data_IF_990667443599
#
_entry.id   IF_990667443599
#
_cell.length_a   1.000
_cell.length_b   1.000
_cell.length_c   1.000
_cell.angle_alpha   90.00
_cell.angle_beta   90.00
_cell.angle_gamma   90.00
#
_symmetry.space_group_name_H-M   'P 1'
#
loop_
_entity.id
_entity.type
_entity.pdbx_description
1 polymer ?
#
# COMPACT_ATOMS: atom_id res chain seq x y z
N UNK A 1 22.50 -8.99 4.28
CA UNK A 1 21.90 -7.74 4.94
C UNK A 1 21.99 -6.84 4.24
N UNK A 2 20.74 -5.69 4.55
CA UNK A 2 21.02 -4.43 3.58
C UNK A 2 19.63 -4.25 2.54
N UNK A 3 18.71 -4.88 2.87
CA UNK A 3 17.54 -5.09 1.40
C UNK A 3 16.36 -3.90 2.17
N UNK A 4 16.39 -2.53 2.00
CA UNK A 4 15.52 -1.90 1.87
C UNK A 4 14.18 -2.47 2.01
N UNK A 5 13.16 -2.36 3.26
CA UNK A 5 11.66 -2.92 2.89
C UNK A 5 10.55 -2.25 3.85
N UNK A 6 9.37 -2.33 3.71
CA UNK A 6 8.26 -1.59 4.20
C UNK A 6 7.99 -2.67 5.37
N UNK A 7 7.57 -1.67 6.67
CA UNK A 7 7.06 -2.49 7.48
C UNK A 7 5.44 -2.24 7.63
N UNK A 8 4.88 -3.16 7.61
CA UNK A 8 3.30 -2.89 7.79
C UNK A 8 2.45 -3.56 9.44
N UNK A 9 0.89 -2.88 9.34
CA UNK A 9 0.26 -3.99 10.72
C UNK A 9 -0.85 -3.25 9.63
N UNK A 10 -1.52 -4.93 9.68
CA UNK A 10 -2.82 -5.24 9.95
C UNK A 10 -4.00 -4.60 11.19
N UNK A 11 -5.12 -3.67 11.22
CA UNK A 11 -5.54 -3.30 12.19
C UNK A 11 -6.66 -3.11 12.13
N UNK A 12 -7.37 -3.23 13.41
CA UNK A 12 -8.81 -3.13 13.75
C UNK A 12 -10.12 -4.19 13.25
N UNK A 13 -9.11 -5.52 13.35
CA UNK A 13 -10.01 -6.94 13.25
C UNK A 13 -10.44 -7.47 14.62
N UNK A 14 -9.65 -8.51 15.01
CA UNK A 14 -9.59 -9.21 16.57
C UNK A 14 -8.88 -8.59 17.76
N UNK A 15 -8.16 -7.74 16.86
CA UNK A 15 -7.16 -7.27 17.98
C UNK A 15 -7.23 -6.08 18.61
N UNK A 16 -6.12 -5.60 19.29
CA UNK A 16 -6.49 -4.79 20.58
C UNK A 16 -5.43 -3.41 20.94
N UNK A 17 -5.73 -2.30 21.12
CA UNK A 17 -4.76 -1.20 21.59
C UNK A 17 -3.49 -2.12 21.64
N UNK A 18 -3.51 -2.95 22.92
CA UNK A 18 -2.39 -3.41 23.48
C UNK A 18 -1.64 -4.44 22.07
N UNK A 19 -2.19 -4.70 21.39
CA UNK A 19 -1.72 -5.35 20.39
C UNK A 19 -1.13 -4.32 18.95
N UNK A 20 -1.40 -3.57 19.12
CA UNK A 20 -0.82 -2.30 18.25
C UNK A 20 0.24 -2.16 18.86
N UNK A 21 0.22 -1.97 19.83
CA UNK A 21 1.32 -0.89 20.61
C UNK A 21 2.99 -1.95 20.61
N UNK A 22 2.46 -3.11 20.91
CA UNK A 22 3.79 -4.20 21.16
C UNK A 22 3.59 -4.35 19.51
N UNK A 23 3.50 -4.32 18.86
CA UNK A 23 3.90 -4.63 16.48
C UNK A 23 4.79 -3.17 16.66
N UNK A 24 4.51 -1.93 17.37
CA UNK A 24 5.07 -0.89 16.87
C UNK A 24 6.19 -0.36 17.57
N UNK A 25 6.55 -1.27 18.62
CA UNK A 25 7.58 -1.47 20.12
C UNK A 25 8.42 -2.61 19.04
N UNK A 26 7.94 -3.34 18.70
CA UNK A 26 8.78 -4.27 18.02
C UNK A 26 9.33 -4.21 16.74
N UNK A 27 8.76 -3.12 15.84
CA UNK A 27 9.00 -2.96 15.02
C UNK A 27 10.26 -1.52 14.90
N UNK A 28 10.07 -0.85 16.07
CA UNK A 28 11.09 -0.19 16.70
C UNK A 28 12.29 -0.42 16.99
N UNK A 29 12.18 -1.55 17.71
CA UNK A 29 13.45 -1.86 18.24
C UNK A 29 14.11 -3.32 17.13
N UNK A 30 13.26 -3.68 16.36
CA UNK A 30 13.96 -4.17 14.83
C UNK A 30 14.76 -3.17 14.60
N UNK A 31 13.98 -1.71 14.13
CA UNK A 31 14.70 -1.02 13.33
C UNK A 31 15.82 -0.35 14.14
N UNK A 32 16.18 -0.18 15.38
CA UNK A 32 17.18 0.03 15.83
C UNK A 32 18.26 -1.04 15.46
N UNK A 33 18.28 -1.89 15.63
CA UNK A 33 19.23 -2.92 15.24
C UNK A 33 19.41 -3.26 13.79
N UNK A 34 18.70 -2.93 12.72
CA UNK A 34 18.89 -3.32 11.36
C UNK A 34 19.07 -2.25 10.89
N UNK A 35 17.99 -0.88 11.13
CA UNK A 35 17.95 -0.10 9.75
C UNK A 35 16.80 -0.30 8.71
N UNK A 36 16.84 -1.12 8.58
CA UNK A 36 16.48 -1.54 6.52
C UNK A 36 14.99 -1.03 6.47
N UNK A 37 14.00 -0.69 7.27
CA UNK A 37 13.07 0.12 7.22
C UNK A 37 13.07 1.37 6.59
N UNK A 38 12.39 1.53 5.26
CA UNK A 38 12.10 2.88 4.67
C UNK A 38 10.83 3.72 4.97
N UNK A 39 9.69 2.68 5.33
CA UNK A 39 9.10 3.04 5.64
C UNK A 39 7.91 2.30 6.54
N UNK A 40 6.69 2.69 7.34
CA UNK A 40 5.86 1.99 7.77
C UNK A 40 4.36 2.41 6.98
N UNK A 41 3.52 1.18 6.87
CA UNK A 41 2.13 1.45 6.45
C UNK A 41 1.28 0.85 7.03
N UNK A 42 0.15 1.54 8.45
CA UNK A 42 -0.91 1.14 8.65
C UNK A 42 -1.88 0.76 7.27
N UNK A 43 -2.61 -0.67 7.62
CA UNK A 43 -3.39 -1.06 6.68
C UNK A 43 -4.86 -1.54 7.49
N UNK A 44 -5.80 -0.66 7.30
CA UNK A 44 -7.26 -0.73 7.94
C UNK A 44 -7.41 -2.51 7.35
N UNK A 45 -8.35 -2.99 8.43
CA UNK A 45 -9.11 -3.92 8.09
C UNK A 45 -10.21 -3.59 7.23
N UNK A 46 -10.41 -4.22 5.99
CA UNK A 46 -11.76 -4.10 5.48
C UNK A 46 -12.72 -5.55 5.49
N UNK A 47 -13.63 -5.63 5.77
CA UNK A 47 -14.28 -6.97 5.93
C UNK A 47 -15.63 -7.47 5.39
N UNK A 48 -15.67 -6.45 3.91
CA UNK A 48 -17.15 -7.30 3.62
C UNK A 48 -16.54 -8.31 2.63
N UNK A 49 -15.27 -8.96 2.33
CA UNK A 49 -15.20 -10.81 1.65
C UNK A 49 -14.19 -11.12 2.81
N UNK A 50 -13.86 -10.40 4.17
CA UNK A 50 -13.29 -11.18 5.29
C UNK A 50 -13.69 -12.52 5.74
N UNK A 51 -13.37 -13.76 5.67
CA UNK A 51 -14.00 -14.87 5.97
C UNK A 51 -14.25 -14.94 7.47
N UNK A 52 -13.11 -14.42 8.17
CA UNK A 52 -13.28 -13.87 9.96
C UNK A 52 -14.31 -13.10 10.48
N UNK A 53 -15.09 -11.90 9.46
CA UNK A 53 -15.88 -11.50 9.48
C UNK A 53 -17.15 -12.09 9.27
N UNK A 54 -17.28 -12.46 7.81
CA UNK A 54 -18.54 -13.67 7.53
C UNK A 54 -18.66 -14.58 8.54
N UNK A 55 -17.63 -14.98 9.90
CA UNK A 55 -17.66 -16.19 10.41
C UNK A 55 -18.25 -15.00 11.94
N UNK A 56 -18.38 -14.41 12.27
CA UNK A 56 -18.42 -13.34 13.30
C UNK A 56 -17.50 -13.24 13.90
N UNK A 57 -15.95 -13.25 13.70
CA UNK A 57 -14.74 -13.88 14.73
C UNK A 57 -14.22 -12.25 14.74
N UNK A 58 -14.80 -11.36 14.10
CA UNK A 58 -13.61 -10.21 13.38
C UNK A 58 -14.72 -8.83 13.75
N UNK A 59 -14.52 -7.44 14.20
CA UNK A 59 -14.76 -6.11 13.60
C UNK A 59 -15.03 -5.67 12.35
N UNK A 60 -15.60 -5.16 12.04
CA UNK A 60 -15.53 -4.63 10.81
C UNK A 60 -14.25 -3.56 10.35
N UNK A 61 -13.64 -3.22 10.87
CA UNK A 61 -12.63 -2.51 11.21
C UNK A 61 -12.45 -1.31 12.18
N UNK A 62 -11.30 -0.80 11.99
CA UNK A 62 -10.98 0.43 13.26
C UNK A 62 -12.25 1.76 12.81
N UNK A 63 -12.28 1.86 14.03
CA UNK A 63 -13.25 3.77 13.72
C UNK A 63 -12.34 4.56 12.99
N UNK A 64 -12.96 5.56 12.81
CA UNK A 64 -12.18 6.57 11.95
C UNK A 64 -10.82 7.17 12.86
N UNK A 65 -11.24 7.12 14.31
CA UNK A 65 -10.38 7.77 15.13
C UNK A 65 -9.36 7.08 15.63
N UNK A 66 -9.62 5.52 15.57
CA UNK A 66 -8.87 4.94 15.79
C UNK A 66 -7.84 4.40 14.58
N UNK A 67 -8.35 4.38 13.37
CA UNK A 67 -7.22 4.65 12.11
C UNK A 67 -6.19 6.14 11.83
N UNK A 68 -6.67 7.71 12.72
CA UNK A 68 -6.53 8.47 12.68
C UNK A 68 -4.82 8.33 14.13
N UNK A 69 -5.32 7.66 15.08
CA UNK A 69 -4.92 7.20 16.15
C UNK A 69 -3.45 6.39 15.88
N UNK A 70 -3.64 5.28 15.18
CA UNK A 70 -2.87 4.57 14.29
C UNK A 70 -1.54 5.34 13.55
N UNK A 71 -1.92 6.16 12.99
CA UNK A 71 -0.86 7.22 12.36
C UNK A 71 -0.25 8.05 13.10
N UNK A 72 -0.57 8.99 14.25
CA UNK A 72 -0.29 9.48 15.31
C UNK A 72 0.56 8.95 16.20
N UNK A 73 0.07 7.58 16.64
CA UNK A 73 1.21 6.93 17.25
C UNK A 73 2.06 6.44 16.65
N UNK A 74 1.91 5.93 15.67
CA UNK A 74 3.09 5.27 14.74
C UNK A 74 4.51 6.59 15.00
N UNK A 75 3.55 7.69 14.30
CA UNK A 75 4.97 9.03 14.19
C UNK A 75 5.71 9.03 15.23
N UNK A 76 5.05 9.03 16.39
CA UNK A 76 5.91 9.19 17.73
C UNK A 76 6.50 8.45 17.75
N UNK A 77 6.17 7.07 18.30
CA UNK A 77 6.83 6.02 18.50
C UNK A 77 8.29 5.79 17.12
N UNK A 78 8.00 5.48 16.14
CA UNK A 78 9.19 5.54 14.90
C UNK A 78 9.70 6.70 15.08
N UNK A 79 9.31 8.02 15.51
CA UNK A 79 10.19 9.56 15.11
C UNK A 79 11.47 9.10 15.35
N UNK A 80 12.21 9.73 14.13
CA UNK A 80 13.92 9.32 14.29
C UNK A 80 14.39 7.77 13.79
N UNK A 81 13.44 7.36 13.41
CA UNK A 81 14.06 5.27 13.59
C UNK A 81 13.01 5.02 11.54
N UNK A 82 12.14 5.51 11.55
CA UNK A 82 11.86 5.23 9.91
C UNK A 82 10.83 6.62 9.83
N UNK A 83 11.00 7.42 8.73
CA UNK A 83 10.91 8.43 8.50
C UNK A 83 9.76 8.81 7.92
N UNK A 84 9.50 7.53 6.88
CA UNK A 84 7.83 7.74 6.38
C UNK A 84 6.81 6.84 6.55
N UNK A 85 5.68 7.42 6.69
CA UNK A 85 4.38 7.19 7.15
C UNK A 85 3.38 7.20 6.24
N UNK A 86 3.45 5.72 5.57
CA UNK A 86 2.05 5.67 4.52
C UNK A 86 0.41 5.63 4.63
N UNK A 87 -0.36 6.54 4.71
CA UNK A 87 -1.84 6.46 4.51
C UNK A 87 -1.92 5.61 2.58
N UNK A 88 -2.68 5.15 2.91
CA UNK A 88 -4.00 4.48 1.95
C UNK A 88 -4.96 5.25 1.94
N UNK A 89 -4.83 5.71 0.82
CA UNK A 89 -6.15 6.75 0.38
C UNK A 89 -7.03 5.65 -0.20
N UNK A 90 -7.01 4.27 -0.57
CA UNK A 90 -7.99 3.81 -0.89
C UNK A 90 -8.76 3.47 -0.19
N UNK A 91 -8.36 2.91 1.39
CA UNK A 91 -8.65 2.53 2.55
C UNK A 91 -9.29 3.60 3.64
N UNK A 92 -9.05 5.01 3.47
CA UNK A 92 -9.16 5.94 3.81
C UNK A 92 -10.41 7.10 3.51
N UNK A 93 -10.20 7.25 2.52
CA UNK A 93 -10.93 8.32 1.31
C UNK A 93 -10.24 9.55 1.69
N UNK A 94 -10.95 10.72 1.05
CA UNK A 94 -9.62 12.05 0.77
C UNK A 94 -10.14 12.41 2.50
N UNK A 95 -11.29 12.48 3.08
CA UNK A 95 -11.13 12.67 4.76
C UNK A 95 -9.92 12.22 5.32
N UNK A 96 -10.16 10.88 5.53
CA UNK A 96 -9.26 10.14 5.80
C UNK A 96 -8.04 10.78 5.79
N UNK A 97 -7.52 10.68 4.43
CA UNK A 97 -5.66 11.19 4.14
C UNK A 97 -5.80 12.59 4.56
N UNK A 98 -6.69 13.40 4.41
CA UNK A 98 -6.07 14.78 5.18
C UNK A 98 -6.01 14.70 6.81
N UNK A 99 -6.84 13.99 7.45
CA UNK A 99 -6.96 14.16 8.46
C UNK A 99 -5.70 12.92 9.11
N UNK A 100 -5.19 11.61 7.92
CA UNK A 100 -3.71 11.16 8.44
C UNK A 100 -2.67 11.88 8.51
N UNK A 101 -2.23 12.60 7.71
CA UNK A 101 -1.64 13.78 6.88
C UNK A 101 -1.15 14.99 8.25
N UNK A 102 -2.11 15.50 9.02
CA UNK A 102 -2.20 16.23 9.88
C UNK A 102 -1.48 15.38 11.16
N UNK A 103 -1.77 13.94 11.08
CA UNK A 103 -1.45 12.95 12.18
C UNK A 103 -0.04 12.64 12.00
N UNK A 104 0.62 13.20 11.06
CA UNK A 104 2.32 12.57 10.72
C UNK A 104 2.55 11.53 9.69
N UNK A 105 1.13 11.57 8.96
CA UNK A 105 1.69 11.18 7.37
C UNK A 105 2.12 11.78 6.88
N UNK A 106 3.08 11.42 6.08
CA UNK A 106 3.75 12.04 4.99
C UNK A 106 4.19 11.35 3.36
N UNK A 107 3.02 10.38 3.29
CA UNK A 107 3.04 9.69 1.99
C UNK A 107 1.93 8.98 1.97
N UNK A 108 1.15 9.03 0.71
CA UNK A 108 -0.25 8.65 -0.06
C UNK A 108 0.31 7.63 -0.34
N UNK A 109 0.95 6.86 -0.61
CA UNK A 109 1.34 5.50 -1.38
C UNK A 109 1.37 5.82 -3.01
N UNK A 110 1.08 5.08 -3.66
CA UNK A 110 0.75 5.11 -5.14
C UNK A 110 -0.86 4.90 -5.64
N UNK A 111 -0.82 5.13 -6.72
CA UNK A 111 -1.87 4.40 -7.42
C UNK A 111 -1.38 3.21 -8.48
N UNK A 112 -1.87 1.78 -7.90
CA UNK A 112 -1.94 0.62 -8.67
C UNK A 112 -2.76 1.01 -10.11
N UNK A 113 -2.72 1.43 -11.02
CA UNK A 113 -3.35 0.98 -12.40
C UNK A 113 -3.47 -0.60 -13.03
N UNK A 114 -4.80 -0.63 -12.38
CA UNK A 114 -5.59 -2.01 -12.60
C UNK A 114 -5.32 -2.70 -10.65
N UNK A 115 -5.70 -2.16 -10.18
CA UNK A 115 -6.12 -2.81 -8.02
C UNK A 115 -6.79 -3.87 -8.57
N UNK A 116 -6.96 -4.84 -8.74
CA UNK A 116 -7.52 -6.07 -8.63
C UNK A 116 -7.96 -7.04 -7.04
N UNK A 117 -6.85 -6.30 -6.36
CA UNK A 117 -7.01 -6.97 -4.92
C UNK A 117 -8.07 -6.41 -4.41
N UNK A 118 -8.02 -5.09 -4.41
CA UNK A 118 -8.99 -3.91 -3.21
C UNK A 118 -9.97 -4.21 -3.80
N UNK A 119 -10.56 -4.17 -4.76
CA UNK A 119 -12.16 -4.34 -5.42
C UNK A 119 -12.36 -5.80 -5.28
N UNK A 120 -11.52 -6.88 -5.12
CA UNK A 120 -11.53 -8.51 -4.24
C UNK A 120 -11.96 -8.48 -2.75
N UNK A 121 -11.64 -7.15 -2.69
CA UNK A 121 -12.10 -7.35 -0.54
C UNK A 121 -13.08 -6.56 -0.59
N UNK A 122 -13.59 -5.70 -1.62
CA UNK A 122 -15.06 -4.96 -1.48
C UNK A 122 -15.52 -4.06 -1.11
N UNK A 123 -14.30 -3.02 -0.87
CA UNK A 123 -14.58 -1.47 -0.61
C UNK A 123 -15.17 -0.59 -1.94
N UNK A 124 -15.85 -0.21 -1.48
CA UNK A 124 -16.77 0.65 -2.75
C UNK A 124 -16.40 2.44 -3.19
N UNK A 125 -15.28 2.45 -2.11
CA UNK A 125 -14.39 3.69 -1.95
C UNK A 125 -13.74 3.82 -3.41
N UNK A 126 -13.30 4.46 -4.55
CA UNK A 126 -12.51 5.03 -5.07
C UNK A 126 -11.71 4.58 -6.57
N UNK A 127 -12.63 5.13 -8.11
CA UNK A 127 -11.85 4.95 -8.94
C UNK A 127 -10.85 5.62 -8.71
N UNK A 128 -9.78 5.21 -9.25
CA UNK A 128 -8.27 5.80 -9.07
C UNK A 128 -7.79 6.85 -9.04
N UNK A 129 -7.19 7.48 -8.31
CA UNK A 129 -6.63 9.13 -7.68
C UNK A 129 -5.63 9.44 -8.78
N UNK A 130 -6.06 10.23 -9.52
CA UNK A 130 -4.71 10.63 -10.98
C UNK A 130 -3.93 11.14 -10.25
N UNK A 131 -2.52 11.63 -10.38
CA UNK A 131 -1.28 12.39 -10.20
C UNK A 131 -1.98 13.77 -9.56
N UNK A 132 -2.71 14.23 -10.59
CA UNK A 132 -2.96 15.48 -10.09
C UNK A 132 -4.17 15.90 -8.93
N UNK A 133 -4.82 14.52 -9.02
CA UNK A 133 -5.77 14.79 -7.42
C UNK A 133 -4.90 14.53 -6.44
N UNK A 134 -3.67 13.46 -6.50
CA UNK A 134 -3.11 13.65 -5.56
C UNK A 134 -2.61 15.05 -5.19
N UNK A 135 -1.76 15.64 -5.82
CA UNK A 135 -1.38 16.65 -5.71
C UNK A 135 -2.48 17.70 -5.38
N UNK A 136 -3.02 17.46 -5.36
CA UNK A 136 -3.61 18.91 -5.26
C UNK A 136 -4.62 18.58 -3.86
N UNK A 137 -5.19 17.23 -3.23
CA UNK A 137 -5.10 16.65 -2.30
C UNK A 137 -3.72 17.58 -0.74
N UNK A 138 -2.80 17.24 -1.43
CA UNK A 138 -1.40 17.46 -0.53
C UNK A 138 -1.22 19.00 -0.44
N UNK A 139 -1.34 19.82 -1.84
CA UNK A 139 -1.04 20.92 -2.39
C UNK A 139 -2.59 21.90 -1.02
N UNK A 140 -4.08 21.17 -0.86
CA UNK A 140 -4.83 21.85 -0.06
C UNK A 140 -4.66 21.87 1.20
N UNK A 141 -3.59 21.22 2.02
CA UNK A 141 -3.50 21.23 3.45
C UNK A 141 -1.82 21.87 3.58
N UNK A 142 -1.36 22.69 2.64
CA UNK A 142 -0.28 23.47 2.44
C UNK A 142 1.16 22.77 2.96
N UNK A 143 1.41 21.61 1.83
CA UNK A 143 1.95 20.75 2.02
C UNK A 143 2.85 20.21 0.73
N UNK A 144 4.00 20.31 0.37
CA UNK A 144 4.51 20.16 -0.98
C UNK A 144 4.36 18.85 -1.38
N UNK A 145 3.50 18.70 -2.58
CA UNK A 145 3.54 17.23 -3.32
C UNK A 145 5.05 16.91 -4.10
N UNK A 146 5.39 15.68 -3.81
CA UNK A 146 6.71 14.72 -4.20
C UNK A 146 6.62 13.83 -4.67
N UNK A 147 6.53 13.55 -6.10
CA UNK A 147 6.59 12.25 -6.31
C UNK A 147 7.93 11.43 -5.98
N UNK A 148 7.76 10.35 -5.71
CA UNK A 148 8.87 9.33 -5.51
C UNK A 148 9.23 8.12 -6.06
N UNK A 149 10.92 7.57 -5.85
CA UNK A 149 10.97 6.10 -5.78
C UNK A 149 10.48 5.40 -4.80
N UNK A 150 10.51 4.33 -5.00
CA UNK A 150 10.16 3.52 -3.46
C UNK A 150 11.44 3.76 -2.68
N UNK A 151 12.68 4.22 -2.97
CA UNK A 151 13.78 4.33 -2.01
C UNK A 151 13.68 5.98 -1.97
N UNK A 152 12.02 6.85 -2.12
CA UNK A 152 11.78 8.00 -1.25
C UNK A 152 13.46 8.97 -1.94
N UNK A 153 13.55 8.62 -3.25
CA UNK A 153 14.52 9.76 -3.97
C UNK A 153 13.63 10.43 -5.05
N UNK A 154 13.66 11.36 -5.52
CA UNK A 154 12.96 12.35 -6.82
C UNK A 154 12.46 11.04 -7.56
N UNK A 155 11.02 11.55 -7.94
CA UNK A 155 11.34 10.51 -9.32
C UNK A 155 11.45 11.66 -10.84
N UNK A 156 12.39 10.73 -11.72
CA UNK A 156 13.16 11.71 -12.75
C UNK A 156 11.50 12.23 -13.67
N UNK A 157 12.00 13.01 -14.50
CA UNK A 157 11.26 13.79 -15.13
C UNK A 157 9.93 13.27 -16.48
N UNK A 158 11.16 11.98 -16.99
CA UNK A 158 10.41 11.20 -17.67
C UNK A 158 8.84 10.33 -16.99
N UNK A 159 9.39 9.95 -15.82
CA UNK A 159 8.53 9.45 -14.70
C UNK A 159 7.01 9.98 -14.68
N UNK A 160 7.74 11.62 -14.10
CA UNK A 160 6.18 12.53 -13.41
C UNK A 160 5.84 12.65 -15.23
N UNK A 161 6.53 12.65 -16.45
CA UNK A 161 5.60 12.85 -17.33
C UNK A 161 4.71 12.14 -17.76
N UNK A 162 4.91 11.11 -17.83
CA UNK A 162 4.39 9.56 -18.54
C UNK A 162 2.92 9.03 -17.36
N UNK A 163 3.75 9.68 -15.81
CA UNK A 163 2.63 9.55 -14.49
C UNK A 163 1.04 10.36 -15.32
N UNK A 164 1.51 11.53 -15.61
CA UNK A 164 0.72 12.70 -15.86
C UNK A 164 -0.12 12.76 -17.26
N UNK A 165 0.50 11.70 -18.00
CA UNK A 165 -0.37 11.29 -19.68
C UNK A 165 -0.42 9.93 -19.72
N UNK A 166 -0.71 9.42 -18.35
CA UNK A 166 -1.35 8.15 -18.07
C UNK A 166 -3.14 7.90 -18.76
N UNK A 167 -3.86 7.12 -19.50
CA UNK A 167 -4.62 7.11 -19.88
C UNK A 167 -5.75 6.67 -18.56
N UNK A 168 -7.19 6.93 -18.37
CA UNK A 168 -7.90 6.42 -17.42
C UNK A 168 -7.74 4.69 -17.45
N UNK A 169 -8.08 4.09 -16.48
CA UNK A 169 -8.21 2.63 -16.58
C UNK A 169 -9.12 2.34 -17.00
N UNK A 170 -9.36 1.36 -18.21
CA UNK A 170 -10.89 0.88 -18.43
C UNK A 170 -11.23 -0.38 -17.15
N UNK A 171 -12.32 -0.17 -17.40
CA UNK A 171 -12.91 -1.45 -16.31
C UNK A 171 -12.80 -2.88 -16.60
N UNK A 172 -11.79 -3.36 -15.49
CA UNK A 172 -11.57 -4.86 -15.31
C UNK A 172 -12.56 -5.31 -15.13
N UNK A 173 -13.28 -6.77 -15.98
CA UNK A 173 -14.36 -7.19 -15.61
C UNK A 173 -13.45 -8.53 -14.95
N UNK A 174 -13.51 -8.16 -13.48
CA UNK A 174 -13.21 -9.53 -12.67
C UNK A 174 -14.39 -10.44 -12.56
N UNK A 175 -13.80 -11.84 -13.11
CA UNK A 175 -14.76 -13.25 -13.07
C UNK A 175 -14.81 -13.00 -11.55
N UNK A 176 -16.23 -13.64 -10.49
CA UNK A 176 -16.42 -13.57 -9.30
C UNK A 176 -15.43 -15.44 -8.67
N UNK A 177 -14.61 -14.64 -7.87
CA UNK A 177 -14.17 -16.10 -7.46
C UNK A 177 -14.61 -17.08 -6.39
N UNK A 178 -15.28 -18.15 -8.11
CA UNK A 178 -15.52 -19.11 -7.82
C UNK A 178 -15.46 -19.87 -6.57
N UNK A 179 -16.14 -20.60 -5.32
CA UNK A 179 -15.74 -21.59 -4.63
C UNK A 179 -15.01 -22.62 -4.96
N UNK A 180 -13.21 -22.67 -4.82
CA UNK A 180 -12.35 -23.67 -4.48
C UNK A 180 -11.45 -22.97 -5.42
N UNK A 181 -10.55 -22.73 -4.66
CA UNK A 181 -8.93 -23.34 -5.15
C UNK A 181 -8.43 -23.96 -4.08
N UNK A 182 -9.30 -25.31 -3.94
CA UNK A 182 -8.06 -26.33 -2.86
C UNK A 182 -7.13 -27.11 -3.29
N UNK A 183 -6.67 -26.69 -4.77
CA UNK A 183 -5.22 -27.30 -4.79
C UNK A 183 -4.41 -26.42 -5.27
N UNK A 184 -3.45 -25.93 -4.21
CA UNK A 184 -2.46 -25.82 -4.88
C UNK A 184 -1.36 -27.23 -5.62
N UNK A 185 -2.10 -27.50 -6.47
CA UNK A 185 -1.04 -28.35 -7.66
C UNK A 185 -0.32 -27.22 -7.67
N UNK A 186 0.94 -26.93 -6.92
CA UNK A 186 2.40 -26.52 -7.86
C UNK A 186 2.58 -28.01 -9.26
N UNK A 187 1.92 -27.23 -10.82
CA UNK A 187 2.13 -27.74 -11.78
C UNK A 187 3.85 -27.76 -11.58
N UNK A 188 4.38 -29.27 -12.08
CA UNK A 188 6.12 -29.16 -12.13
C UNK A 188 6.30 -27.96 -13.19
N UNK A 189 7.30 -27.09 -12.54
CA UNK A 189 7.73 -25.73 -13.68
C UNK A 189 8.52 -27.18 -14.68
N UNK A 190 8.16 -26.89 -16.19
CA UNK A 190 8.17 -27.45 -16.67
C UNK A 190 10.07 -27.51 -16.88
N UNK A 191 10.71 -28.75 -17.19
CA UNK A 191 12.02 -29.07 -17.53
C UNK A 191 13.00 -27.41 -17.29
N UNK A 192 13.67 -26.93 -16.31
CA UNK A 192 15.21 -26.49 -16.54
C UNK A 192 15.67 -26.70 -17.04
N UNK A 193 16.26 -26.05 -17.92
CA UNK A 193 18.17 -26.67 -18.65
C UNK A 193 19.09 -26.90 -17.61
N UNK A 194 20.02 -27.66 -17.35
CA UNK A 194 21.18 -27.48 -16.76
C UNK A 194 21.91 -26.99 -16.09
N UNK A 195 21.63 -25.43 -16.67
CA UNK A 195 22.04 -24.47 -16.24
C UNK A 195 21.09 -23.52 -15.54
N UNK A 196 19.91 -23.87 -15.11
CA UNK A 196 18.85 -23.40 -14.20
C UNK A 196 18.06 -21.78 -14.60
N UNK A 197 18.53 -21.64 -15.96
CA UNK A 197 17.18 -21.21 -16.85
C UNK A 197 15.89 -21.18 -17.36
N UNK A 198 15.17 -20.62 -17.17
CA UNK A 198 13.69 -20.97 -17.59
C UNK A 198 13.38 -21.41 -19.20
N UNK A 199 12.93 -22.35 -19.85
CA UNK A 199 12.87 -22.22 -20.96
C UNK A 199 11.68 -21.57 -21.41
N UNK A 200 11.96 -20.49 -22.23
CA UNK A 200 10.70 -19.75 -23.26
C UNK A 200 9.76 -19.00 -21.98
N UNK A 201 10.06 -18.12 -21.65
CA UNK A 201 9.65 -16.95 -21.45
C UNK A 201 9.97 -15.73 -21.14
N UNK A 202 10.16 -15.15 -22.36
CA UNK A 202 9.92 -13.34 -22.90
C UNK A 202 8.99 -12.58 -21.49
N UNK A 203 9.26 -11.89 -21.54
CA UNK A 203 8.68 -10.67 -21.14
C UNK A 203 7.68 -10.75 -22.60
N UNK A 204 6.42 -10.60 -22.39
CA UNK A 204 5.05 -10.02 -23.16
C UNK A 204 5.43 -8.61 -22.96
N UNK A 205 5.73 -7.35 -24.01
CA UNK A 205 5.77 -6.09 -24.12
C UNK A 205 5.06 -5.62 -23.09
N UNK A 206 3.56 -6.00 -22.75
CA UNK A 206 2.52 -5.80 -21.90
C UNK A 206 3.01 -5.68 -20.09
N UNK A 207 3.64 -6.84 -20.34
CA UNK A 207 4.23 -6.76 -18.40
C UNK A 207 5.54 -5.60 -18.55
N UNK A 208 6.30 -5.27 -19.34
CA UNK A 208 6.96 -3.79 -18.91
C UNK A 208 6.62 -2.74 -18.58
N UNK A 209 4.62 -2.29 -19.43
CA UNK A 209 4.01 -1.26 -19.18
C UNK A 209 3.15 -1.19 -18.33
N UNK A 210 3.02 -2.14 -17.65
CA UNK A 210 2.21 -2.41 -16.41
C UNK A 210 2.85 -1.84 -15.05
N UNK A 211 4.24 -2.10 -15.12
CA UNK A 211 5.29 -1.68 -14.04
C UNK A 211 5.58 -0.27 -14.80
N UNK A 212 5.26 0.51 -15.65
CA UNK A 212 5.53 1.84 -16.22
C UNK A 212 4.59 2.48 -15.65
N UNK A 213 3.41 2.48 -14.98
CA UNK A 213 2.20 3.14 -14.45
C UNK A 213 2.12 3.21 -13.53
N UNK A 214 2.99 2.55 -12.19
CA UNK A 214 3.13 3.01 -11.17
C UNK A 214 3.72 4.54 -10.87
N UNK A 215 3.29 5.38 -9.78
CA UNK A 215 3.53 6.67 -9.44
C UNK A 215 3.32 6.07 -7.82
N UNK A 216 4.30 7.18 -6.91
CA UNK A 216 4.23 6.84 -5.70
C UNK A 216 4.15 8.36 -5.22
N UNK A 217 3.69 9.00 -4.24
CA UNK A 217 3.33 10.94 -3.98
C UNK A 217 3.59 10.49 -2.46
N UNK A 218 4.63 11.54 -2.35
CA UNK A 218 4.86 12.13 -0.63
C UNK A 218 4.31 13.39 -0.19
N UNK A 219 3.79 13.66 0.35
CA UNK A 219 3.79 15.12 1.23
C UNK A 219 4.68 15.54 2.15
N UNK A 220 5.13 16.34 1.49
CA UNK A 220 6.28 17.03 1.91
C UNK A 220 6.17 18.27 3.28
N UNK A 221 6.55 18.43 4.57
CA UNK A 221 6.67 19.50 5.22
C UNK A 221 6.92 20.54 4.29
#
# INVERSE_FOLDING_TARGET
AGLPTTATIMYGHIDRPRHWARHLLLLRQLQQRTGGFTEFVPLPFVHMEAPMYLRGQARRGPTFREAVLMHAVARVILYGLVDNIQVSWVKMGEAGVAACLDAGANDLGGTLMNESITRAAGSGEGQEWPPSHMEQQISALGRVPRMRTTLYADAGPQRRAAAFAAAPLAAVVNAPAGKRQRSKQLVPLLALEDDGRPQGAEPTEDAHLLYQQVLLMAACN
#
